data_IF_075624490881
#
_entry.id   IF_075624490881
#
_cell.length_a   1.000
_cell.length_b   1.000
_cell.length_c   1.000
_cell.angle_alpha   90.00
_cell.angle_beta   90.00
_cell.angle_gamma   90.00
#
_symmetry.space_group_name_H-M   'P 1'
#
loop_
_entity.id
_entity.type
_entity.pdbx_description
1 polymer ?
#
# COMPACT_ATOMS: atom_id res chain seq x y z
N UNK A 1 8.66 4.95 -12.34
CA UNK A 1 9.23 5.61 -11.92
C UNK A 1 9.82 6.93 -12.25
N UNK A 2 11.46 5.94 -12.21
CA UNK A 2 12.76 6.77 -13.25
C UNK A 2 12.62 6.87 -14.16
N UNK A 3 11.45 6.57 -15.11
CA UNK A 3 11.52 6.98 -16.40
C UNK A 3 10.69 8.57 -16.28
N UNK A 4 10.36 9.06 -15.20
CA UNK A 4 9.57 10.03 -14.96
C UNK A 4 10.39 11.61 -14.36
N UNK A 5 11.82 10.81 -14.09
CA UNK A 5 12.62 11.98 -13.59
C UNK A 5 12.60 11.82 -12.05
N UNK A 6 11.38 11.60 -11.03
CA UNK A 6 11.48 11.71 -9.67
C UNK A 6 11.82 10.54 -8.55
N UNK A 7 12.49 11.28 -7.94
CA UNK A 7 13.26 10.66 -6.51
C UNK A 7 12.39 9.74 -6.27
N UNK A 8 12.40 8.51 -5.94
CA UNK A 8 12.23 7.98 -4.81
C UNK A 8 12.08 7.14 -3.99
N UNK A 9 12.17 7.25 -2.88
CA UNK A 9 12.07 6.80 -1.16
C UNK A 9 11.46 5.96 -1.22
N UNK A 10 12.09 4.71 -0.24
CA UNK A 10 11.45 3.15 -0.09
C UNK A 10 11.65 3.11 1.44
N UNK A 11 11.25 2.65 2.04
CA UNK A 11 10.70 2.01 3.35
C UNK A 11 10.60 0.91 2.90
N UNK A 12 11.24 -0.27 3.57
CA UNK A 12 10.72 -1.94 3.95
C UNK A 12 11.17 -2.41 5.21
N UNK A 13 11.03 -2.75 6.20
CA UNK A 13 11.77 -2.98 7.05
C UNK A 13 12.64 -4.28 6.97
N UNK A 14 12.37 -5.31 5.54
CA UNK A 14 12.58 -6.94 5.35
C UNK A 14 14.53 -6.69 4.14
N UNK A 15 13.74 -5.28 3.64
CA UNK A 15 15.01 -5.12 2.38
C UNK A 15 16.23 -4.05 2.85
N UNK A 16 17.62 -4.78 2.86
CA UNK A 16 18.66 -3.99 2.51
C UNK A 16 18.83 -2.64 1.77
N UNK A 17 19.76 -2.02 1.91
CA UNK A 17 20.09 -0.45 1.27
C UNK A 17 20.33 -1.41 -0.16
N UNK A 18 21.18 -1.79 -0.38
CA UNK A 18 21.64 -2.65 -1.51
C UNK A 18 20.72 -2.87 -2.70
N UNK A 19 19.73 -3.57 -1.76
CA UNK A 19 18.34 -4.52 -3.08
C UNK A 19 17.52 -3.53 -3.17
N UNK A 20 17.42 -2.15 -2.15
CA UNK A 20 16.72 -1.34 -2.62
C UNK A 20 17.09 0.10 -3.68
N UNK A 21 18.88 -0.15 -3.76
CA UNK A 21 18.84 0.85 -4.52
C UNK A 21 19.33 -0.26 -5.44
N UNK A 22 19.03 -1.05 -6.14
CA UNK A 22 19.45 -1.80 -7.06
C UNK A 22 18.41 -1.71 -8.04
N UNK A 23 16.77 -1.41 -7.37
CA UNK A 23 15.45 -1.26 -8.27
C UNK A 23 15.32 0.61 -8.22
N UNK A 24 16.50 1.02 -7.83
CA UNK A 24 16.31 2.37 -8.40
C UNK A 24 15.71 3.32 -7.24
N UNK A 25 15.72 3.02 -6.50
CA UNK A 25 15.09 3.56 -5.02
C UNK A 25 16.25 4.24 -3.95
N UNK A 26 15.74 4.69 -2.99
CA UNK A 26 16.87 4.96 -1.84
C UNK A 26 16.36 4.75 -0.65
N UNK A 27 16.98 4.12 0.01
CA UNK A 27 16.09 3.11 1.49
C UNK A 27 16.10 4.43 2.09
N UNK A 28 15.35 4.67 3.17
CA UNK A 28 14.91 5.99 4.24
C UNK A 28 14.07 5.09 5.19
N UNK A 29 14.19 5.72 6.05
CA UNK A 29 13.00 5.19 7.49
C UNK A 29 11.59 5.83 7.55
N UNK A 30 10.83 5.44 8.13
CA UNK A 30 9.55 5.72 7.72
C UNK A 30 9.19 7.16 7.94
N UNK A 31 9.88 7.84 8.61
CA UNK A 31 9.49 9.12 8.82
C UNK A 31 10.07 9.82 8.01
N UNK A 32 11.14 9.53 7.84
CA UNK A 32 12.25 10.51 7.04
C UNK A 32 11.33 10.15 5.76
N UNK A 33 10.53 9.15 4.83
CA UNK A 33 9.79 9.00 3.90
C UNK A 33 8.55 9.89 3.70
N UNK A 34 7.78 9.73 5.05
CA UNK A 34 6.95 10.52 5.66
C UNK A 34 7.18 12.16 4.94
N UNK A 35 8.38 12.69 5.79
CA UNK A 35 8.55 14.12 5.93
C UNK A 35 9.03 14.64 4.13
N UNK A 36 9.44 13.42 3.57
CA UNK A 36 10.66 14.23 2.06
C UNK A 36 9.86 13.71 0.97
N UNK A 37 8.60 13.10 1.38
CA UNK A 37 7.80 12.76 -0.06
C UNK A 37 6.68 13.64 -0.61
N UNK A 38 6.62 14.31 -1.73
CA UNK A 38 5.56 14.92 -2.08
C UNK A 38 4.06 13.95 -2.28
N UNK A 39 4.28 12.58 -2.69
CA UNK A 39 3.35 11.47 -2.75
C UNK A 39 3.95 10.65 -1.90
N UNK A 40 3.14 9.96 -0.51
CA UNK A 40 3.65 8.31 -0.21
C UNK A 40 1.95 7.92 -0.85
N UNK A 41 2.78 6.29 -1.09
CA UNK A 41 2.06 5.07 -2.01
C UNK A 41 2.23 4.39 -1.07
N UNK A 42 1.51 3.30 -0.48
CA UNK A 42 1.29 2.24 1.01
C UNK A 42 1.21 0.66 -0.24
N UNK A 43 2.20 -0.15 -0.13
CA UNK A 43 1.87 -1.11 -0.41
C UNK A 43 2.55 -2.56 0.31
N UNK A 44 2.59 -2.06 2.16
CA UNK A 44 2.46 -2.87 2.57
C UNK A 44 1.67 -3.66 3.17
N UNK A 45 2.34 -5.39 3.53
CA UNK A 45 0.72 -5.89 3.87
C UNK A 45 0.01 -5.73 5.44
N UNK A 46 -1.18 -6.07 5.85
CA UNK A 46 -2.18 -5.72 6.48
C UNK A 46 -1.45 -6.72 7.77
N UNK A 47 -0.79 -6.38 8.56
CA UNK A 47 -0.36 -7.16 9.79
C UNK A 47 -0.56 -6.06 11.09
N UNK A 48 -0.47 -6.83 12.17
CA UNK A 48 -0.31 -6.22 13.57
C UNK A 48 0.83 -5.32 13.66
N UNK A 49 1.58 -5.42 13.28
CA UNK A 49 2.91 -4.51 13.10
C UNK A 49 2.35 -3.22 12.20
N UNK A 50 1.80 -3.54 11.36
CA UNK A 50 1.53 -2.42 9.75
C UNK A 50 -0.13 -1.76 10.03
N UNK A 51 -0.69 -2.27 11.34
CA UNK A 51 -2.01 -1.56 11.36
C UNK A 51 -1.92 -0.31 12.07
N UNK A 52 -2.60 0.45 11.28
CA UNK A 52 -2.72 1.88 11.11
C UNK A 52 -1.47 2.64 11.37
N UNK A 53 -0.19 2.24 10.63
CA UNK A 53 0.85 2.75 10.64
C UNK A 53 0.80 4.30 10.36
N UNK A 54 -0.04 4.51 9.28
CA UNK A 54 -0.70 5.57 9.33
C UNK A 54 -1.75 6.86 9.93
N UNK A 55 -1.09 6.88 10.74
CA UNK A 55 -1.95 7.38 11.97
C UNK A 55 -1.65 8.88 12.41
N UNK A 56 -2.69 9.34 12.79
CA UNK A 56 -2.37 11.25 12.70
C UNK A 56 -0.81 11.71 13.13
N UNK A 57 0.14 11.05 13.68
CA UNK A 57 1.66 11.82 13.98
C UNK A 57 1.93 11.38 12.50
N UNK A 58 2.00 10.08 11.76
CA UNK A 58 2.49 10.04 10.34
C UNK A 58 2.16 10.94 9.73
N UNK A 59 0.32 10.93 9.39
CA UNK A 59 0.00 12.25 8.74
C UNK A 59 0.60 13.73 9.17
N UNK A 60 0.79 14.21 10.58
CA UNK A 60 1.72 14.92 10.73
C UNK A 60 2.80 15.31 10.26
N UNK A 61 4.02 14.59 9.85
CA UNK A 61 4.64 14.15 9.34
C UNK A 61 5.03 14.47 8.21
N UNK A 62 3.88 14.20 7.65
CA UNK A 62 4.05 14.44 5.82
C UNK A 62 3.96 15.97 5.21
N UNK A 63 4.21 16.21 3.99
CA UNK A 63 4.12 17.64 3.80
C UNK A 63 2.81 17.68 3.74
N UNK A 64 3.16 19.64 4.02
CA UNK A 64 1.82 20.46 3.51
C UNK A 64 1.06 19.85 1.99
N UNK A 65 0.01 19.38 1.99
CA UNK A 65 -0.28 19.23 0.55
C UNK A 65 0.10 18.13 -0.41
N UNK A 66 0.88 17.06 0.74
CA UNK A 66 1.10 15.65 0.13
C UNK A 66 -0.18 14.67 -0.61
N UNK A 67 -0.06 14.09 -1.35
CA UNK A 67 -0.86 12.83 -1.59
C UNK A 67 -0.52 11.54 -0.72
N UNK A 68 -1.84 10.75 -0.54
CA UNK A 68 -1.66 9.31 -0.08
C UNK A 68 -2.24 9.12 -0.75
N UNK A 69 -1.65 7.41 -1.51
CA UNK A 69 -2.46 6.98 -2.01
C UNK A 69 -2.08 4.90 -0.92
N UNK A 70 -3.63 4.53 -0.89
CA UNK A 70 -3.65 3.04 -0.61
C UNK A 70 -4.22 2.49 -1.45
N UNK A 71 -3.59 1.37 -1.84
CA UNK A 71 -4.23 0.65 -2.92
C UNK A 71 -3.79 -1.01 -2.61
N UNK A 72 -3.46 -0.76 -1.25
CA UNK A 72 -3.15 -2.22 -0.39
C UNK A 72 -3.84 -2.65 0.77
N UNK A 73 -3.97 -2.36 1.73
CA UNK A 73 -5.27 -2.51 2.73
C UNK A 73 -5.30 -1.52 3.42
N UNK A 74 -6.46 -1.60 3.26
CA UNK A 74 -8.02 -0.36 4.40
C UNK A 74 -7.08 -0.37 5.83
N UNK A 75 -6.59 -1.33 6.38
CA UNK A 75 -6.19 -1.84 8.22
C UNK A 75 -4.92 -0.50 8.16
N UNK A 76 -3.96 -0.62 7.03
CA UNK A 76 -2.95 0.56 7.03
C UNK A 76 -3.12 2.19 7.71
N UNK A 77 -4.58 2.29 7.32
CA UNK A 77 -4.42 3.95 7.64
C UNK A 77 -5.56 3.89 8.74
N UNK A 78 -5.39 4.72 9.56
CA UNK A 78 -6.20 5.36 10.76
C UNK A 78 -7.44 6.67 9.57
N UNK A 79 -8.60 5.74 9.36
CA UNK A 79 -9.66 6.65 8.96
C UNK A 79 -9.86 8.07 9.33
N UNK A 80 -10.35 7.50 10.46
CA UNK A 80 -10.86 9.25 11.57
C UNK A 80 -9.56 9.91 11.65
N UNK A 81 -8.31 9.55 11.31
CA UNK A 81 -6.96 10.68 11.74
C UNK A 81 -7.07 11.41 9.85
N UNK A 82 -6.90 10.43 9.23
CA UNK A 82 -7.15 10.60 7.63
C UNK A 82 -8.04 12.02 7.49
N UNK A 83 -9.37 11.48 8.17
CA UNK A 83 -10.48 12.55 7.52
C UNK A 83 -10.45 13.87 8.28
N UNK A 84 -9.44 13.77 9.31
CA UNK A 84 -9.39 15.32 9.75
C UNK A 84 -8.17 15.91 9.68
N UNK A 85 -7.02 14.99 8.92
CA UNK A 85 -5.97 16.03 7.90
C UNK A 85 -6.55 16.44 6.60
N UNK A 86 -7.43 15.51 5.87
CA UNK A 86 -8.35 16.14 4.88
C UNK A 86 -9.03 16.79 5.00
N UNK A 87 -9.94 17.12 6.22
CA UNK A 87 -10.87 18.15 6.47
C UNK A 87 -9.84 19.63 6.59
N UNK A 88 -9.11 19.44 7.38
CA UNK A 88 -7.70 20.21 7.98
C UNK A 88 -6.75 21.09 6.95
N UNK A 89 -7.00 20.62 5.61
CA UNK A 89 -6.21 20.95 4.42
C UNK A 89 -4.80 20.39 4.39
N UNK A 90 -4.54 19.80 5.30
CA UNK A 90 -3.19 19.12 6.08
C UNK A 90 -2.30 18.18 4.62
N UNK A 91 -3.46 17.26 4.10
CA UNK A 91 -2.95 17.01 2.80
C UNK A 91 -3.89 17.21 1.36
N UNK A 92 -3.27 17.26 0.54
CA UNK A 92 -3.93 17.47 -1.40
C UNK A 92 -4.97 16.68 -1.81
N UNK A 93 -4.27 15.51 -1.32
CA UNK A 93 -6.14 14.52 -2.10
C UNK A 93 -5.21 13.17 -1.02
N UNK A 94 -6.55 11.78 -0.84
CA UNK A 94 -5.58 10.71 -0.82
C UNK A 94 -6.89 10.01 -1.84
N UNK A 95 -5.84 8.90 -2.12
CA UNK A 95 -6.31 8.18 -3.08
C UNK A 95 -7.07 6.86 -2.64
N UNK A 96 -7.98 6.20 -2.10
CA UNK A 96 -8.20 5.12 -1.69
C UNK A 96 -8.71 4.15 -2.45
N UNK A 97 -7.96 3.18 -2.71
CA UNK A 97 -8.94 1.64 -3.10
C UNK A 97 -9.51 0.50 -2.18
N UNK A 98 -8.77 0.78 -0.99
CA UNK A 98 -9.35 -0.10 0.44
C UNK A 98 -9.82 0.92 1.49
N UNK A 99 -10.63 0.42 2.17
CA UNK A 99 -10.94 0.63 3.55
C UNK A 99 -11.00 -0.35 4.47
N UNK A 100 -11.03 -0.05 5.59
CA UNK A 100 -11.73 -0.62 6.88
C UNK A 100 -12.19 -0.14 7.49
N UNK A 101 -13.91 -0.92 7.89
CA UNK A 101 -14.26 -1.88 7.36
C UNK A 101 -14.63 -1.82 5.21
N UNK A 102 -14.22 -3.07 4.74
CA UNK A 102 -14.90 -3.01 3.32
C UNK A 102 -16.06 -4.09 3.31
N UNK A 103 -16.99 -3.24 2.53
CA UNK A 103 -16.93 -2.05 2.02
C UNK A 103 -16.92 -0.94 2.80
N UNK A 104 -17.22 0.52 2.91
CA UNK A 104 -16.61 1.58 3.85
C UNK A 104 -18.33 1.84 4.42
N UNK A 105 -18.70 1.48 5.91
CA UNK A 105 -19.50 1.85 6.37
C UNK A 105 -20.25 3.27 6.56
N UNK A 106 -21.66 2.77 6.16
CA UNK A 106 -22.50 4.63 5.68
C UNK A 106 -21.91 5.30 6.90
N UNK A 107 -21.96 5.25 7.40
CA UNK A 107 -20.96 6.23 8.72
C UNK A 107 -19.73 6.80 8.46
N UNK A 108 -19.02 5.84 7.60
CA UNK A 108 -17.64 6.44 7.68
C UNK A 108 -16.87 7.45 7.48
N UNK A 109 -15.95 7.99 8.16
CA UNK A 109 -15.55 9.35 8.33
C UNK A 109 -15.07 9.98 7.03
N UNK A 110 -14.35 9.45 6.40
CA UNK A 110 -14.11 9.59 4.88
C UNK A 110 -15.23 10.00 3.54
N UNK A 111 -16.21 9.57 4.08
CA UNK A 111 -17.34 9.88 3.16
C UNK A 111 -17.68 11.20 3.30
N UNK A 112 -17.80 11.63 1.86
CA UNK A 112 -18.57 13.35 1.44
C UNK A 112 -17.00 13.93 1.51
N UNK A 113 -15.76 13.97 1.67
CA UNK A 113 -14.65 14.90 1.99
C UNK A 113 -14.10 14.68 0.35
N UNK A 114 -13.94 15.86 -0.20
CA UNK A 114 -14.26 16.03 -1.64
C UNK A 114 -12.97 16.14 -2.10
N UNK A 115 -11.92 15.36 -1.35
CA UNK A 115 -10.70 15.64 -1.71
C UNK A 115 -10.11 14.04 -1.20
N UNK A 116 -10.83 13.24 -0.95
CA UNK A 116 -10.65 11.91 -0.63
C UNK A 116 -11.64 11.10 -1.43
N UNK A 117 -10.37 10.73 -2.68
CA UNK A 117 -11.04 9.68 -3.54
C UNK A 117 -10.80 8.17 -3.21
N UNK A 118 -12.46 7.41 -3.20
CA UNK A 118 -12.61 6.35 -3.35
C UNK A 118 -12.55 5.41 -4.35
N UNK A 119 -12.03 4.45 -4.34
CA UNK A 119 -12.06 3.60 -5.57
C UNK A 119 -12.87 2.24 -4.92
N UNK A 120 -13.84 1.08 -5.77
CA UNK A 120 -14.44 -0.03 -4.93
C UNK A 120 -13.38 -1.19 -5.34
N UNK A 121 -12.15 -1.00 -4.69
CA UNK A 121 -10.67 -2.15 -4.30
C UNK A 121 -10.69 -2.71 -5.98
N UNK A 122 -10.40 -1.82 -7.06
CA UNK A 122 -9.96 -2.10 -8.43
C UNK A 122 -8.80 -2.15 -9.00
N UNK A 123 -7.94 -2.02 -8.35
CA UNK A 123 -6.49 -1.38 -8.85
C UNK A 123 -5.77 -2.58 -8.90
N UNK A 124 -6.24 -3.85 -9.01
CA UNK A 124 -5.62 -5.40 -8.97
C UNK A 124 -6.15 -6.38 -10.09
N UNK A 125 -7.71 -5.50 -10.64
CA UNK A 125 -8.42 -5.81 -11.63
C UNK A 125 -8.66 -5.25 -13.07
N UNK A 126 -7.12 -3.92 -13.00
CA UNK A 126 -6.62 -3.63 -14.53
C UNK A 126 -6.33 -4.87 -15.54
N UNK A 127 -6.93 -4.50 -16.57
CA UNK A 127 -7.01 -5.63 -17.90
C UNK A 127 -7.14 -6.72 -17.56
N UNK A 128 -6.16 -7.31 -17.72
CA UNK A 128 -6.42 -9.07 -18.03
C UNK A 128 -5.85 -9.76 -16.79
N UNK A 129 -5.54 -8.95 -15.25
CA UNK A 129 -4.68 -9.32 -14.50
C UNK A 129 -5.69 -10.66 -13.64
N UNK A 130 -6.47 -10.98 -13.72
CA UNK A 130 -7.28 -11.20 -13.52
C UNK A 130 -7.40 -13.33 -14.03
N UNK A 131 -6.68 -12.79 -15.50
CA UNK A 131 -6.80 -14.29 -16.04
C UNK A 131 -5.32 -14.35 -15.68
N UNK A 132 -4.20 -13.66 -15.67
CA UNK A 132 -3.11 -13.65 -15.54
C UNK A 132 -3.11 -14.74 -13.93
N UNK A 133 -3.71 -14.59 -12.89
CA UNK A 133 -3.77 -15.15 -11.66
C UNK A 133 -4.32 -16.52 -12.03
N UNK A 134 -5.12 -16.27 -12.98
CA UNK A 134 -6.20 -17.91 -13.14
C UNK A 134 -4.93 -19.09 -13.50
N UNK A 135 -4.04 -18.52 -14.62
CA UNK A 135 -2.97 -19.09 -15.58
C UNK A 135 -2.06 -19.35 -14.65
N UNK A 136 -1.70 -18.61 -13.59
CA UNK A 136 -0.57 -18.51 -12.36
C UNK A 136 -0.78 -19.87 -12.05
N UNK A 137 -2.02 -19.85 -11.60
CA UNK A 137 -2.95 -21.29 -10.18
C UNK A 137 -2.67 -21.98 -11.24
N UNK A 138 -3.40 -22.42 -12.24
CA UNK A 138 -3.06 -23.06 -13.27
C UNK A 138 -1.92 -24.17 -13.23
N UNK A 139 -0.84 -23.18 -13.73
CA UNK A 139 0.36 -23.32 -13.93
C UNK A 139 0.84 -24.53 -12.29
N UNK A 140 0.25 -23.28 -11.36
CA UNK A 140 0.87 -23.95 -9.55
C UNK A 140 0.51 -25.45 -9.60
N UNK A 141 -0.93 -25.35 -10.03
CA UNK A 141 -1.47 -27.13 -9.58
C UNK A 141 -0.74 -28.19 -10.58
N UNK A 142 -0.69 -27.55 -11.99
CA UNK A 142 0.38 -28.55 -13.11
C UNK A 142 1.65 -28.93 -11.89
N UNK A 143 2.93 -28.02 -11.49
CA UNK A 143 3.77 -28.23 -10.71
C UNK A 143 3.09 -29.54 -9.67
N UNK A 144 2.40 -28.56 -9.06
CA UNK A 144 2.29 -29.50 -7.92
C UNK A 144 2.03 -31.35 -8.16
N UNK A 145 1.11 -31.60 -8.89
CA UNK A 145 0.88 -32.71 -9.35
C UNK A 145 1.42 -33.46 -10.36
N UNK A 146 2.60 -32.92 -10.83
CA UNK A 146 3.93 -33.46 -11.50
C UNK A 146 4.67 -33.54 -10.30
N UNK A 147 4.73 -33.23 -9.05
CA UNK A 147 6.03 -33.52 -8.45
C UNK A 147 6.96 -32.49 -8.44
N UNK A 148 6.79 -31.38 -9.56
CA UNK A 148 7.57 -29.98 -10.00
C UNK A 148 8.12 -29.15 -8.57
N UNK A 149 8.89 -28.54 -8.62
CA UNK A 149 9.00 -26.98 -7.85
C UNK A 149 8.16 -25.94 -8.27
N UNK A 150 7.28 -25.56 -7.03
CA UNK A 150 7.01 -24.42 -6.93
C UNK A 150 6.94 -23.22 -6.95
N UNK A 151 6.83 -22.44 -7.67
CA UNK A 151 7.27 -20.77 -7.69
C UNK A 151 6.92 -19.99 -6.81
N UNK A 152 5.44 -20.31 -6.42
CA UNK A 152 4.93 -18.96 -5.13
C UNK A 152 4.60 -19.90 -3.94
N UNK A 153 5.29 -21.03 -3.80
CA UNK A 153 4.95 -21.61 -2.06
C UNK A 153 5.32 -20.64 -1.35
N UNK A 154 3.83 -20.65 -0.99
CA UNK A 154 3.83 -19.78 0.47
C UNK A 154 4.50 -20.76 1.67
N UNK A 155 5.35 -20.45 2.20
CA UNK A 155 5.98 -21.71 3.66
C UNK A 155 5.54 -20.54 4.74
N UNK A 156 4.98 -21.44 6.32
CA UNK A 156 4.87 -21.06 7.41
C UNK A 156 5.63 -19.86 7.91
N UNK A 157 6.92 -19.56 7.39
CA UNK A 157 7.92 -18.79 7.98
C UNK A 157 7.26 -17.49 7.26
N UNK A 158 7.22 -17.39 6.23
CA UNK A 158 6.53 -16.03 5.34
C UNK A 158 5.50 -15.71 5.79
N UNK A 159 4.33 -16.69 6.84
CA UNK A 159 2.93 -15.79 7.28
C UNK A 159 3.45 -14.59 7.89
N UNK A 160 4.73 -14.33 8.58
CA UNK A 160 4.77 -13.42 9.88
C UNK A 160 4.98 -11.92 8.85
N UNK A 161 4.93 -12.06 7.53
CA UNK A 161 5.44 -10.70 6.36
C UNK A 161 4.56 -10.63 5.53
N UNK A 162 3.67 -11.51 4.78
CA UNK A 162 2.58 -11.63 3.72
C UNK A 162 1.53 -11.94 4.87
N UNK A 163 0.41 -10.95 4.11
CA UNK A 163 -1.24 -11.20 3.94
C UNK A 163 -2.34 -11.18 3.07
#
# INVERSE_FOLDING_TARGET
LQAFGVNVLAYDPLLDEAAIAAMGAKKADLDTLLAESDVVSLHAPALDSTRHMINGRALSLMKDRAILINTARGALVDEEALAQALRGGKLKYACLDVTDPEPPAADSPLRGIPNCIMTPHLAGLANNGKLKIGAHVADEIGRFLTGGALVSEITQAMLATIA
#
